data_IF_072770792199
#
_entry.id   IF_072770792199
#
_cell.length_a   1.000
_cell.length_b   1.000
_cell.length_c   1.000
_cell.angle_alpha   90.00
_cell.angle_beta   90.00
_cell.angle_gamma   90.00
#
_symmetry.space_group_name_H-M   'P 1'
#
loop_
_entity.id
_entity.type
_entity.pdbx_description
1 polymer ?
#
# COMPACT_ATOMS: atom_id res chain seq x y z
N UNK A 1 -18.19 14.69 -10.01
CA UNK A 1 -16.65 14.69 -9.92
C UNK A 1 -16.80 13.06 -10.26
N UNK A 2 -16.13 12.30 -11.72
CA UNK A 2 -16.33 10.84 -11.17
C UNK A 2 -15.08 10.47 -10.11
N UNK A 3 -15.38 9.12 -9.84
CA UNK A 3 -14.45 8.17 -8.67
C UNK A 3 -14.34 6.75 -9.24
N UNK A 4 -13.27 6.39 -8.79
CA UNK A 4 -12.67 5.15 -8.88
C UNK A 4 -14.54 3.85 -8.54
N UNK A 5 -15.28 4.52 -8.28
CA UNK A 5 -16.29 3.91 -7.75
C UNK A 5 -17.80 3.93 -9.23
N UNK A 6 -17.26 4.48 -9.60
CA UNK A 6 -18.04 5.29 -11.21
C UNK A 6 -17.88 4.43 -12.07
N UNK A 7 -18.88 3.36 -12.74
CA UNK A 7 -19.00 2.51 -13.81
C UNK A 7 -18.31 3.32 -14.93
N UNK A 8 -18.99 4.58 -15.19
CA UNK A 8 -18.95 5.43 -16.44
C UNK A 8 -17.30 5.71 -16.35
N UNK A 9 -16.47 5.63 -17.87
CA UNK A 9 -15.38 5.30 -18.12
C UNK A 9 -14.72 4.16 -17.52
N UNK A 10 -14.90 3.61 -17.00
CA UNK A 10 -14.46 1.89 -16.21
C UNK A 10 -13.38 1.67 -17.41
N UNK A 11 -13.93 1.47 -18.83
CA UNK A 11 -13.07 1.05 -19.69
C UNK A 11 -11.70 1.97 -20.38
N UNK A 12 -11.68 2.98 -19.72
CA UNK A 12 -11.25 4.20 -20.58
C UNK A 12 -9.93 3.94 -20.15
N UNK A 13 -9.84 3.39 -18.42
CA UNK A 13 -8.59 3.59 -17.84
C UNK A 13 -7.80 2.48 -17.63
N UNK A 14 -6.57 2.48 -17.55
CA UNK A 14 -5.72 1.43 -17.52
C UNK A 14 -5.62 0.18 -18.52
N UNK A 15 -5.08 -0.84 -18.31
CA UNK A 15 -4.75 -1.73 -19.70
C UNK A 15 -6.11 -2.94 -19.02
N UNK A 16 -6.85 -3.30 -19.82
CA UNK A 16 -7.83 -4.38 -19.36
C UNK A 16 -7.15 -5.93 -19.77
N UNK A 17 -7.51 -6.88 -19.20
CA UNK A 17 -7.37 -8.71 -19.18
C UNK A 17 -7.33 -8.60 -21.04
N UNK A 18 -8.35 -8.18 -21.53
CA UNK A 18 -8.53 -8.37 -23.02
C UNK A 18 -7.28 -7.79 -24.27
N UNK A 19 -6.78 -6.69 -23.56
CA UNK A 19 -5.48 -5.98 -24.14
C UNK A 19 -3.97 -6.89 -23.50
N UNK A 20 -4.32 -6.94 -21.96
CA UNK A 20 -3.46 -7.78 -21.70
C UNK A 20 -3.17 -9.59 -22.44
N UNK A 21 -4.34 -9.80 -22.82
CA UNK A 21 -4.00 -11.19 -23.72
C UNK A 21 -3.07 -10.99 -24.97
N UNK A 22 -3.50 -9.63 -25.50
CA UNK A 22 -2.67 -9.35 -26.58
C UNK A 22 -1.60 -9.18 -26.80
N UNK A 23 -1.38 -8.01 -25.33
CA UNK A 23 0.45 -7.93 -25.03
C UNK A 23 0.81 -9.11 -24.65
N UNK A 24 0.32 -9.95 -23.88
CA UNK A 24 1.02 -11.51 -23.57
C UNK A 24 1.69 -11.96 -24.57
N UNK A 25 0.72 -12.11 -26.48
CA UNK A 25 1.19 -13.15 -27.72
C UNK A 25 1.92 -12.32 -28.03
N UNK A 26 2.38 -10.93 -27.86
CA UNK A 26 2.84 -10.34 -28.95
C UNK A 26 4.41 -9.85 -28.54
N UNK A 27 4.51 -9.68 -27.20
CA UNK A 27 5.85 -9.63 -26.29
C UNK A 27 6.79 -10.82 -26.23
N UNK A 28 6.08 -12.11 -26.37
CA UNK A 28 6.07 -13.88 -26.06
C UNK A 28 6.31 -13.60 -24.70
N UNK A 29 5.53 -13.20 -23.70
CA UNK A 29 5.65 -13.86 -22.49
C UNK A 29 4.48 -14.24 -21.79
N UNK A 30 3.85 -15.14 -22.61
CA UNK A 30 2.71 -15.96 -21.96
C UNK A 30 3.59 -16.81 -20.95
N UNK A 31 4.73 -17.35 -20.92
CA UNK A 31 4.61 -17.91 -19.12
C UNK A 31 5.42 -16.89 -18.26
N UNK A 32 5.19 -15.78 -18.45
CA UNK A 32 5.00 -14.48 -17.28
C UNK A 32 3.46 -14.32 -16.99
N UNK A 33 2.69 -14.44 -17.36
CA UNK A 33 1.47 -14.09 -16.89
C UNK A 33 0.89 -14.21 -15.55
N UNK A 34 1.57 -15.66 -15.04
CA UNK A 34 0.33 -15.08 -13.42
C UNK A 34 1.69 -14.30 -12.38
N UNK A 35 2.90 -14.55 -12.77
CA UNK A 35 3.95 -13.52 -12.44
C UNK A 35 3.53 -11.98 -12.40
N UNK A 36 3.39 -12.02 -13.61
CA UNK A 36 2.78 -10.23 -14.34
C UNK A 36 1.73 -9.97 -13.62
N UNK A 37 0.32 -10.78 -13.69
CA UNK A 37 -0.75 -10.45 -13.01
C UNK A 37 -0.87 -10.33 -11.76
N UNK A 38 0.02 -11.50 -10.89
CA UNK A 38 0.20 -11.02 -9.05
C UNK A 38 0.87 -9.63 -8.85
N UNK A 39 1.66 -9.17 -9.70
CA UNK A 39 1.98 -7.90 -9.47
C UNK A 39 1.65 -6.77 -9.97
N UNK A 40 0.98 -6.60 -10.79
CA UNK A 40 0.39 -5.28 -11.59
C UNK A 40 -0.85 -4.99 -12.07
N UNK A 41 -1.89 -6.60 -11.95
CA UNK A 41 -2.66 -6.55 -12.00
C UNK A 41 -4.08 -6.23 -10.77
N UNK A 42 -5.86 -6.43 -10.60
CA UNK A 42 -5.97 -6.06 -9.62
C UNK A 42 -6.44 -4.60 -8.90
N UNK A 43 -6.58 -3.75 -9.72
CA UNK A 43 -7.22 -2.66 -10.23
C UNK A 43 -8.71 -2.94 -10.47
N UNK A 44 -10.22 -2.11 -9.88
CA UNK A 44 -11.05 -2.44 -10.00
C UNK A 44 -11.88 -0.31 -9.99
N UNK A 45 -11.82 -0.07 -11.25
CA UNK A 45 -12.83 0.63 -11.22
C UNK A 45 -14.27 0.46 -12.11
N UNK A 46 -15.48 0.52 -10.84
CA UNK A 46 -16.52 0.62 -11.30
C UNK A 46 -16.85 -0.96 -10.86
N UNK A 47 -17.56 -1.86 -11.60
CA UNK A 47 -17.63 -3.10 -11.75
C UNK A 47 -16.55 -4.02 -12.66
N UNK A 48 -15.56 -2.98 -13.37
CA UNK A 48 -14.96 -3.48 -13.81
C UNK A 48 -13.62 -4.07 -12.98
N UNK A 49 -13.14 -4.77 -12.84
CA UNK A 49 -12.18 -6.07 -12.57
C UNK A 49 -10.73 -6.17 -13.29
N UNK A 50 -9.67 -6.52 -12.88
CA UNK A 50 -8.37 -7.37 -13.83
C UNK A 50 -8.27 -5.95 -14.64
N UNK A 51 -8.01 -4.81 -14.29
CA UNK A 51 -7.20 -3.58 -14.97
C UNK A 51 -5.54 -3.34 -14.13
N UNK A 52 -4.79 -3.29 -15.11
CA UNK A 52 -3.36 -3.08 -14.80
C UNK A 52 -2.67 -1.97 -15.07
N UNK A 53 -1.85 -1.80 -14.24
CA UNK A 53 -1.58 -0.20 -14.34
C UNK A 53 -0.56 0.12 -15.84
N UNK A 54 -0.87 0.93 -16.66
CA UNK A 54 -0.16 0.97 -18.37
C UNK A 54 1.43 1.27 -17.72
N UNK A 55 1.78 2.13 -16.78
CA UNK A 55 3.05 2.70 -16.33
C UNK A 55 3.78 1.35 -16.17
N UNK A 56 3.42 0.65 -15.15
CA UNK A 56 4.35 -0.55 -14.66
C UNK A 56 4.25 -1.69 -15.87
N UNK A 57 3.68 -1.72 -16.81
CA UNK A 57 3.36 -2.82 -18.02
C UNK A 57 4.45 -2.21 -18.61
N UNK A 58 4.61 -1.07 -18.88
CA UNK A 58 5.19 -0.41 -20.31
C UNK A 58 6.56 -0.69 -19.56
N UNK A 59 7.52 -0.58 -18.52
CA UNK A 59 8.56 -0.01 -17.56
C UNK A 59 8.71 -1.98 -17.44
N UNK A 60 7.96 -2.91 -17.43
CA UNK A 60 8.26 -4.38 -17.62
C UNK A 60 8.11 -4.95 -18.74
N UNK A 61 7.51 -4.54 -19.90
CA UNK A 61 7.54 -5.10 -21.10
C UNK A 61 9.23 -4.59 -21.37
N UNK A 62 9.46 -3.04 -21.41
CA UNK A 62 11.11 -3.03 -21.66
C UNK A 62 12.11 -3.46 -21.00
N UNK A 63 12.27 -3.49 -19.40
CA UNK A 63 13.11 -4.47 -18.96
C UNK A 63 12.97 -5.49 -18.52
N UNK A 64 12.29 -6.28 -18.73
CA UNK A 64 11.70 -7.80 -18.26
C UNK A 64 11.68 -8.18 -16.67
N UNK A 65 11.80 -7.70 -16.11
CA UNK A 65 11.61 -7.41 -14.68
C UNK A 65 10.66 -7.28 -13.72
N UNK A 66 10.42 -7.85 -12.59
CA UNK A 66 9.22 -7.50 -11.67
C UNK A 66 9.71 -6.76 -11.04
N UNK A 67 8.97 -5.25 -10.74
CA UNK A 67 9.45 -4.11 -9.89
C UNK A 67 8.66 -3.39 -9.59
N UNK A 68 8.33 -2.48 -8.74
CA UNK A 68 7.76 -1.46 -8.36
C UNK A 68 7.94 -0.48 -9.07
N UNK A 69 7.85 -0.07 -10.69
CA UNK A 69 7.55 0.98 -11.01
C UNK A 69 6.94 1.58 -11.07
N UNK A 70 5.88 1.42 -10.74
CA UNK A 70 4.48 3.44 -10.32
C UNK A 70 5.12 3.84 -9.02
N UNK A 71 5.63 3.42 -8.17
CA UNK A 71 5.70 3.76 -6.76
C UNK A 71 6.86 4.31 -6.65
N UNK A 72 7.54 4.41 -7.41
CA UNK A 72 8.80 5.30 -7.55
C UNK A 72 8.78 6.42 -7.76
N UNK A 73 7.72 6.81 -8.00
CA UNK A 73 6.75 8.23 -8.51
C UNK A 73 6.15 9.00 -7.66
N UNK A 74 5.55 8.78 -6.41
CA UNK A 74 5.13 8.86 -5.10
C UNK A 74 6.01 9.59 -3.88
N UNK A 75 5.48 10.90 -3.55
CA UNK A 75 6.00 11.06 -2.43
C UNK A 75 5.54 10.59 -1.31
N UNK A 76 6.81 10.15 -0.25
CA UNK A 76 5.85 9.59 0.86
C UNK A 76 5.21 10.10 1.96
N UNK A 77 4.63 11.29 1.80
CA UNK A 77 3.81 12.13 2.31
C UNK A 77 2.97 11.48 2.83
N UNK A 78 2.27 10.12 2.06
CA UNK A 78 0.74 9.65 2.36
C UNK A 78 1.33 8.88 3.54
N UNK A 79 2.69 8.37 3.71
CA UNK A 79 2.70 7.30 4.92
C UNK A 79 2.86 8.03 5.50
N UNK A 80 3.61 9.31 5.63
CA UNK A 80 3.76 9.87 6.98
C UNK A 80 2.77 10.15 7.89
N UNK A 81 1.09 10.43 6.93
CA UNK A 81 -0.09 10.67 7.16
C UNK A 81 -0.47 9.38 8.34
N UNK A 82 -0.56 8.03 7.38
CA UNK A 82 -0.98 6.56 8.05
C UNK A 82 -0.33 6.65 9.41
N UNK A 83 1.21 7.28 9.35
CA UNK A 83 2.22 6.72 10.56
C UNK A 83 1.79 7.56 11.73
N UNK A 84 1.03 8.50 11.67
CA UNK A 84 0.52 9.81 12.41
C UNK A 84 -0.73 9.39 12.96
N UNK A 85 -1.05 8.85 12.57
CA UNK A 85 -2.74 8.99 12.94
C UNK A 85 -2.90 7.40 13.64
N UNK A 86 -4.05 7.08 13.85
CA UNK A 86 -4.58 6.69 15.66
C UNK A 86 -4.03 4.91 15.45
N UNK A 87 -4.43 4.09 16.44
CA UNK A 87 -3.72 2.89 16.80
C UNK A 87 -4.86 1.75 15.13
N UNK A 88 -5.87 2.27 15.25
CA UNK A 88 -6.96 1.88 14.39
C UNK A 88 -6.68 1.48 13.11
N UNK A 89 -5.79 2.60 12.66
CA UNK A 89 -5.59 2.94 10.96
C UNK A 89 -4.34 1.75 10.67
N UNK A 90 -3.14 1.78 12.10
CA UNK A 90 -2.09 0.81 11.78
C UNK A 90 -2.32 -0.67 12.04
N UNK A 91 -3.65 -1.09 13.00
CA UNK A 91 -4.04 -2.77 12.75
C UNK A 91 -4.66 -3.19 11.30
N UNK A 92 -5.90 -1.99 11.00
CA UNK A 92 -6.17 -2.23 10.12
C UNK A 92 -4.76 -2.45 8.47
N UNK A 93 -3.75 -1.51 8.73
CA UNK A 93 -3.13 -1.42 7.64
C UNK A 93 -2.14 -2.83 7.86
N UNK A 94 -2.04 -3.30 9.08
CA UNK A 94 -0.92 -4.64 9.40
C UNK A 94 -1.90 -5.71 8.41
N UNK A 95 -3.36 -5.75 8.93
CA UNK A 95 -3.96 -6.42 8.28
C UNK A 95 -3.88 -6.92 6.70
N UNK A 96 -4.01 -5.54 6.14
CA UNK A 96 -4.01 -5.32 4.78
C UNK A 96 -2.75 -6.19 3.97
N UNK A 97 -1.22 -6.08 4.90
CA UNK A 97 -0.45 -6.63 4.73
C UNK A 97 0.08 -7.91 4.94
N UNK A 98 -0.97 -8.62 5.75
CA UNK A 98 -1.27 -9.91 5.50
C UNK A 98 -1.49 -10.40 4.30
N UNK A 99 -2.93 -9.25 3.55
CA UNK A 99 -3.41 -10.45 2.33
C UNK A 99 -4.85 -9.80 2.58
N UNK A 100 -5.27 -9.42 4.19
CA UNK A 100 -6.80 -9.36 4.03
C UNK A 100 -7.79 -8.39 3.76
N UNK A 101 -8.65 -8.65 3.74
CA UNK A 101 -9.54 -7.73 3.31
C UNK A 101 -10.23 -6.80 4.80
N UNK A 102 -10.23 -5.34 4.65
CA UNK A 102 -10.59 -4.73 5.70
C UNK A 102 -11.92 -3.79 5.95
N UNK A 103 -12.24 -3.62 6.68
CA UNK A 103 -13.52 -2.90 6.68
C UNK A 103 -13.39 -1.30 6.95
N UNK A 104 -13.31 -0.21 5.93
CA UNK A 104 -13.13 1.10 6.55
C UNK A 104 -14.47 1.98 5.99
N UNK A 105 -14.75 3.39 6.78
CA UNK A 105 -15.56 4.15 6.06
C UNK A 105 -14.50 5.07 5.57
N UNK A 106 -15.16 5.44 4.15
CA UNK A 106 -14.61 6.49 3.25
C UNK A 106 -15.65 7.42 2.85
N UNK A 107 -15.35 8.76 3.30
CA UNK A 107 -15.75 9.66 2.94
C UNK A 107 -15.76 10.62 1.19
N UNK A 108 -16.21 9.95 0.14
CA UNK A 108 -15.78 9.98 -0.86
C UNK A 108 -16.08 11.69 -1.74
N UNK A 109 -16.73 12.55 -0.83
CA UNK A 109 -16.59 13.78 -1.72
C UNK A 109 -15.81 14.94 -1.05
N UNK A 110 -14.95 14.24 0.03
CA UNK A 110 -14.45 15.22 0.79
C UNK A 110 -12.69 14.82 0.65
N UNK A 111 -12.52 14.14 -0.51
CA UNK A 111 -11.27 13.53 -0.88
C UNK A 111 -9.90 15.01 -0.89
N UNK A 112 -10.19 16.03 -0.86
CA UNK A 112 -9.17 16.72 -1.25
C UNK A 112 -8.50 17.83 -0.11
N UNK A 113 -9.81 17.86 0.89
CA UNK A 113 -9.60 19.48 1.48
C UNK A 113 -9.64 18.90 3.17
N UNK A 114 -8.50 18.57 3.88
CA UNK A 114 -8.54 17.98 5.30
C UNK A 114 -7.82 16.83 5.52
N UNK A 115 -7.51 16.36 5.01
CA UNK A 115 -6.58 14.83 4.53
C UNK A 115 -6.04 14.49 6.08
N UNK A 116 -5.49 15.41 6.83
CA UNK A 116 -4.87 15.15 8.37
C UNK A 116 -5.79 15.23 9.34
N UNK A 117 -7.00 15.14 9.44
CA UNK A 117 -7.84 15.05 10.52
C UNK A 117 -8.82 14.23 10.94
N UNK A 118 -9.09 13.31 9.53
CA UNK A 118 -9.95 12.37 9.53
C UNK A 118 -9.79 10.94 9.11
N UNK A 119 -9.69 9.51 9.94
CA UNK A 119 -9.62 8.24 9.59
C UNK A 119 -10.54 7.90 8.15
N UNK A 120 -11.42 8.30 7.83
CA UNK A 120 -12.18 8.33 6.63
C UNK A 120 -11.72 8.94 5.48
N UNK A 121 -10.67 10.25 5.81
CA UNK A 121 -10.08 10.51 4.58
C UNK A 121 -9.02 9.92 3.88
N UNK A 122 -8.13 9.86 5.19
CA UNK A 122 -6.94 8.26 4.76
C UNK A 122 -7.23 7.17 4.00
N UNK A 123 -8.66 6.78 3.73
CA UNK A 123 -9.20 5.33 3.41
C UNK A 123 -9.47 6.14 2.08
N UNK A 124 -9.98 7.19 1.95
CA UNK A 124 -10.26 7.52 0.77
C UNK A 124 -9.57 8.26 -0.41
N UNK A 125 -8.78 8.76 0.36
CA UNK A 125 -7.20 9.21 -0.58
C UNK A 125 -6.40 8.13 -0.99
N UNK A 126 -6.27 6.67 -0.28
CA UNK A 126 -5.68 5.22 -0.59
C UNK A 126 -6.47 5.04 -1.58
N UNK A 127 -7.52 4.90 -1.55
CA UNK A 127 -8.60 4.38 -2.48
C UNK A 127 -8.54 5.30 -3.76
N UNK A 128 -8.97 6.20 -3.72
CA UNK A 128 -8.60 7.42 -4.76
C UNK A 128 -7.51 7.64 -6.01
N UNK A 129 -6.32 7.20 -5.01
CA UNK A 129 -4.66 6.92 -5.73
C UNK A 129 -4.45 5.38 -5.75
N UNK A 130 -5.52 5.07 -5.75
CA UNK A 130 -4.83 3.30 -6.64
C UNK A 130 -4.31 2.34 -5.28
N UNK A 131 -3.43 2.99 -4.20
CA UNK A 131 -3.07 2.23 -3.16
C UNK A 131 -3.96 0.84 -2.44
N UNK A 132 -5.08 1.04 -2.77
CA UNK A 132 -6.21 0.27 -2.04
C UNK A 132 -7.15 0.02 -3.61
N UNK A 133 -7.72 -0.97 -3.40
CA UNK A 133 -9.20 -1.44 -3.88
C UNK A 133 -10.30 -1.71 -3.86
N UNK A 134 -11.53 -1.65 -3.72
CA UNK A 134 -12.73 -2.05 -2.93
C UNK A 134 -12.78 -3.76 -3.81
N UNK A 135 -12.85 -4.45 -3.08
CA UNK A 135 -13.17 -5.87 -2.71
C UNK A 135 -15.00 -6.11 -2.47
N UNK A 136 -15.50 -5.44 -1.29
CA UNK A 136 -16.94 -5.37 -1.03
C UNK A 136 -17.65 -4.00 -0.82
N UNK A 137 -18.73 -3.98 -1.33
CA UNK A 137 -19.56 -2.36 -1.32
C UNK A 137 -20.68 -3.26 0.43
N UNK A 138 -20.08 -2.97 1.46
CA UNK A 138 -20.95 -3.53 2.55
C UNK A 138 -22.21 -2.34 2.60
N UNK A 139 -21.82 -1.27 2.46
CA UNK A 139 -22.78 -0.21 2.84
C UNK A 139 -22.61 1.05 2.40
N UNK A 140 -23.57 0.90 0.85
CA UNK A 140 -23.27 2.00 -0.10
C UNK A 140 -23.82 3.58 0.63
N UNK A 141 -24.92 3.56 1.54
CA UNK A 141 -25.25 5.11 1.75
C UNK A 141 -24.48 4.95 2.95
N UNK A 142 -24.00 4.57 4.09
CA UNK A 142 -23.27 4.84 4.89
C UNK A 142 -22.10 5.04 4.29
N UNK A 143 -21.12 4.82 3.29
CA UNK A 143 -20.05 4.93 2.55
C UNK A 143 -19.02 3.93 3.57
N UNK A 144 -19.38 2.69 3.65
CA UNK A 144 -18.50 1.19 4.40
C UNK A 144 -18.60 0.70 3.61
N UNK A 145 -17.24 0.34 3.06
CA UNK A 145 -16.09 -0.83 2.32
C UNK A 145 -15.64 -1.87 2.93
N UNK A 146 -15.12 -3.19 2.15
CA UNK A 146 -14.00 -3.74 2.49
C UNK A 146 -13.37 -3.48 1.86
N UNK A 147 -11.83 -2.98 1.95
CA UNK A 147 -11.02 -2.57 0.85
C UNK A 147 -9.34 -3.93 1.26
N UNK A 148 -8.69 -3.74 0.26
CA UNK A 148 -7.87 -4.58 -0.05
C UNK A 148 -6.60 -3.87 -0.76
N UNK A 149 -5.14 -4.43 -0.34
CA UNK A 149 -4.17 -4.06 -1.59
C UNK A 149 -4.24 -4.99 -2.72
N UNK A 150 -3.89 -3.70 -3.65
CA UNK A 150 -4.69 -4.29 -5.33
C UNK A 150 -3.34 -5.34 -5.72
N UNK A 151 -2.29 -5.43 -5.22
CA UNK A 151 -1.23 -6.06 -6.02
C UNK A 151 0.28 -5.99 -5.34
N UNK A 152 0.86 -7.01 -5.69
CA UNK A 152 2.82 -6.89 -5.18
C UNK A 152 2.91 -5.47 -5.05
N UNK A 153 2.58 -5.10 -5.94
CA UNK A 153 3.51 -3.71 -6.59
C UNK A 153 3.17 -2.52 -5.07
N UNK A 154 2.07 -2.50 -4.99
CA UNK A 154 1.61 -1.63 -3.95
C UNK A 154 2.13 -2.65 -2.65
N UNK A 155 2.01 -4.03 -2.47
CA UNK A 155 2.05 -4.22 -1.15
C UNK A 155 3.53 -4.34 -0.94
N UNK A 156 4.43 -4.63 -2.27
CA UNK A 156 6.13 -3.44 -1.72
C UNK A 156 6.50 -2.41 -1.19
N UNK A 157 5.43 -1.38 -1.65
CA UNK A 157 5.50 -0.09 -1.21
C UNK A 157 5.26 -0.22 0.14
N UNK A 158 4.59 -0.37 0.66
CA UNK A 158 4.06 -0.47 2.14
C UNK A 158 4.80 -1.24 2.89
N UNK A 159 5.53 -2.21 2.32
CA UNK A 159 7.05 -3.12 3.26
C UNK A 159 7.71 -1.79 3.31
N UNK A 160 8.15 -1.39 2.27
CA UNK A 160 9.24 -0.40 2.15
C UNK A 160 9.45 0.89 2.65
N UNK A 161 7.78 1.24 3.22
CA UNK A 161 7.66 2.42 3.98
C UNK A 161 7.87 2.31 5.35
N UNK A 162 7.37 1.16 5.39
CA UNK A 162 7.51 0.81 6.90
C UNK A 162 8.59 0.21 7.26
N UNK A 163 9.67 -0.31 6.72
CA UNK A 163 11.10 -0.55 6.57
C UNK A 163 11.67 0.78 6.87
N UNK A 164 11.73 1.65 6.13
CA UNK A 164 12.34 2.82 6.11
C UNK A 164 11.92 3.82 7.36
N UNK A 165 10.50 3.91 7.60
CA UNK A 165 10.48 4.28 8.95
C UNK A 165 10.94 3.64 10.05
N UNK A 166 11.00 2.23 10.23
CA UNK A 166 11.77 1.71 11.87
C UNK A 166 13.59 2.10 10.98
N UNK A 167 13.88 2.07 10.36
CA UNK A 167 15.21 2.77 10.02
C UNK A 167 15.66 3.79 10.31
N UNK A 168 14.62 4.87 10.27
CA UNK A 168 14.77 6.32 10.45
C UNK A 168 14.39 6.69 11.77
N UNK A 169 13.65 5.52 12.21
CA UNK A 169 13.23 5.94 14.09
C UNK A 169 14.28 5.29 14.72
N UNK A 170 14.63 4.18 14.23
CA UNK A 170 15.99 3.26 15.16
C UNK A 170 17.65 3.61 14.09
N UNK A 171 18.24 4.67 14.93
CA UNK A 171 19.35 4.48 14.55
C UNK A 171 20.31 3.81 14.91
N UNK A 172 21.25 3.64 13.45
CA UNK A 172 21.95 2.25 13.29
C UNK A 172 23.11 2.46 15.05
N UNK A 173 23.38 3.17 15.58
CA UNK A 173 24.39 3.62 16.65
C UNK A 173 23.70 3.10 17.71
N UNK A 174 22.23 3.44 17.77
CA UNK A 174 21.34 2.56 19.01
C UNK A 174 21.43 1.18 19.36
N UNK A 175 21.02 0.15 18.02
CA UNK A 175 21.10 -0.48 17.70
C UNK A 175 22.51 -1.48 17.84
N UNK A 176 23.78 -0.91 17.52
CA UNK A 176 24.95 -1.25 17.59
C UNK A 176 25.25 -0.63 19.07
N UNK A 177 24.87 0.41 20.09
CA UNK A 177 24.94 0.24 21.57
C UNK A 177 24.13 -1.08 22.35
N UNK A 178 23.49 -1.08 22.24
CA UNK A 178 22.61 -2.02 22.84
C UNK A 178 22.92 -3.56 22.18
N UNK A 179 23.08 -3.68 20.82
CA UNK A 179 24.24 -5.20 20.94
C UNK A 179 25.80 -5.10 21.73
N UNK A 180 26.44 -3.85 22.10
CA UNK A 180 27.43 -4.13 22.57
C UNK A 180 26.97 -4.40 23.89
N UNK A 181 26.21 -3.42 24.36
CA UNK A 181 25.74 -3.80 25.67
C UNK A 181 25.42 -5.70 26.29
N UNK A 182 24.62 -6.25 25.39
CA UNK A 182 24.36 -7.10 25.15
C UNK A 182 25.45 -8.36 25.04
N UNK A 183 26.52 -7.90 24.49
CA UNK A 183 27.52 -9.10 24.05
C UNK A 183 28.44 -8.69 25.22
N UNK A 184 28.64 -7.61 26.07
CA UNK A 184 29.60 -7.22 27.13
C UNK A 184 29.18 -7.56 28.04
N UNK A 185 27.96 -8.34 28.27
CA UNK A 185 26.85 -8.37 29.60
C UNK A 185 26.57 -7.85 30.68
N UNK A 186 26.56 -5.96 30.02
CA UNK A 186 25.96 -5.01 30.67
C UNK A 186 24.87 -5.37 30.78
N UNK A 187 23.97 -5.68 31.30
CA UNK A 187 22.39 -6.11 31.28
C UNK A 187 21.34 -5.02 31.67
N UNK A 188 22.44 -4.82 32.48
CA UNK A 188 21.06 -3.20 33.28
C UNK A 188 21.09 -2.13 32.05
N UNK A 189 22.07 -1.93 31.36
CA UNK A 189 22.19 -0.45 30.37
C UNK A 189 21.72 -1.09 29.42
N UNK A 190 21.85 -2.45 28.85
CA UNK A 190 21.01 -3.52 27.72
C UNK A 190 19.47 -2.97 28.21
N UNK A 191 19.19 -3.42 28.84
CA UNK A 191 17.83 -3.73 29.87
C UNK A 191 16.88 -1.96 29.46
N UNK A 192 17.91 -1.20 30.25
CA UNK A 192 17.68 0.42 30.02
C UNK A 192 17.09 0.69 28.55
N UNK A 193 17.89 0.52 27.73
CA UNK A 193 18.22 1.26 26.51
C UNK A 193 17.27 0.34 25.45
N UNK A 194 16.91 -1.15 25.25
CA UNK A 194 15.88 -2.07 24.84
C UNK A 194 14.82 -1.21 25.17
N UNK A 195 14.19 -1.03 27.07
CA UNK A 195 13.28 -0.43 27.18
C UNK A 195 12.65 0.66 26.15
N UNK A 196 13.50 1.99 26.32
CA UNK A 196 13.69 2.75 25.51
C UNK A 196 13.18 2.58 24.09
N UNK A 197 13.90 1.94 23.68
CA UNK A 197 13.52 1.26 21.89
C UNK A 197 12.59 0.75 21.83
N UNK A 198 11.90 0.12 22.90
CA UNK A 198 10.49 -0.58 22.83
C UNK A 198 9.41 0.27 23.59
N UNK A 199 9.68 0.97 23.98
CA UNK A 199 9.01 2.32 24.08
C UNK A 199 8.91 2.99 23.35
N UNK A 200 9.83 3.74 22.40
CA UNK A 200 9.87 4.54 20.98
C UNK A 200 9.32 3.98 19.60
N UNK A 201 9.28 2.44 19.85
CA UNK A 201 8.91 1.52 18.98
C UNK A 201 7.15 1.67 18.92
N UNK A 202 7.16 0.96 20.17
CA UNK A 202 5.62 1.04 20.55
C UNK A 202 4.69 2.43 21.32
N UNK A 203 5.22 3.68 21.55
CA UNK A 203 4.32 4.48 21.99
C UNK A 203 3.86 5.06 21.18
N UNK A 204 2.91 4.61 21.05
CA UNK A 204 1.44 5.82 20.74
C UNK A 204 0.87 6.58 21.32
#
# INVERSE_FOLDING_TARGET
VYTVLDDEFSDDFGITEEEMEKIYKDFDIQDKKEEIKEWYDGYKIGNREGIYNPWSILNYLADKKLMPYWVNTSSNDLIKLILKNSTTVKEKMERLLKGEAVEVKIDIGTVILGIEENEENIWGLMLGTGYLKVEEVVNEIEGIYKVKIPNNEIRFLFVQIIDNWFRNKISGNDIKSILKDLVTLNLKEYEKKFRILVKEMFSY
#
